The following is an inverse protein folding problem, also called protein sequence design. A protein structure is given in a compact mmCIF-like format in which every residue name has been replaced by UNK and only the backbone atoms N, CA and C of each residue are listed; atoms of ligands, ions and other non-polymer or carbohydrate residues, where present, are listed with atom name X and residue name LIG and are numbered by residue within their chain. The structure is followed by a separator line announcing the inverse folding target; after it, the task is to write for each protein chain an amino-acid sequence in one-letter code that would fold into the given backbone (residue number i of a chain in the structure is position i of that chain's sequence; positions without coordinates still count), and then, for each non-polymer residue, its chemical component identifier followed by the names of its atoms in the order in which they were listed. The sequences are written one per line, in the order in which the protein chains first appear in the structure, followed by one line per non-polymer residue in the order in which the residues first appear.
data_IF_933302385393
#
_entry.id   IF_933302385393
#
_cell.length_a   1.000
_cell.length_b   1.000
_cell.length_c   1.000
_cell.angle_alpha   90.00
_cell.angle_beta   90.00
_cell.angle_gamma   90.00
#
_symmetry.space_group_name_H-M   'P 1'
#
loop_
_entity.id
_entity.type
_entity.pdbx_description
1 polymer ?
#
# COMPACT_ATOMS: atom_id res chain seq x y z
N UNK A 1 -23.09 -21.19 11.93
CA UNK A 1 -22.72 -21.43 10.72
C UNK A 1 -22.46 -22.64 10.49
N UNK A 2 -22.39 -23.12 8.98
CA UNK A 2 -22.20 -24.64 8.75
C UNK A 2 -21.39 -24.75 7.98
N UNK A 3 -20.14 -25.26 7.60
CA UNK A 3 -18.72 -25.53 7.01
C UNK A 3 -19.56 -26.29 5.80
N UNK A 4 -19.27 -25.40 4.75
CA UNK A 4 -19.74 -25.53 3.39
C UNK A 4 -18.11 -26.13 2.42
N UNK A 5 -17.33 -25.51 2.75
CA UNK A 5 -16.58 -26.07 2.05
C UNK A 5 -14.94 -25.28 2.92
N UNK A 6 -13.68 -26.21 3.14
CA UNK A 6 -12.71 -26.16 3.77
C UNK A 6 -11.38 -25.49 3.11
N UNK A 7 -10.97 -24.18 3.29
CA UNK A 7 -9.92 -23.72 2.27
C UNK A 7 -8.26 -24.24 2.72
N UNK A 8 -8.28 -24.55 3.86
CA UNK A 8 -7.32 -24.80 4.64
C UNK A 8 -7.42 -25.54 6.52
N UNK A 9 -6.50 -25.41 6.89
CA UNK A 9 -6.32 -25.55 8.50
C UNK A 9 -7.21 -24.41 9.08
N UNK A 10 -7.02 -23.90 8.55
CA UNK A 10 -7.61 -22.07 9.42
C UNK A 10 -8.61 -21.23 8.41
N UNK A 11 -8.90 -21.68 7.70
CA UNK A 11 -9.21 -20.78 7.17
C UNK A 11 -11.14 -22.08 6.32
N UNK A 12 -11.99 -21.72 6.57
CA UNK A 12 -13.48 -22.59 6.22
C UNK A 12 -14.13 -21.44 5.76
N UNK A 13 -15.21 -21.50 4.38
CA UNK A 13 -16.64 -21.12 4.03
C UNK A 13 -17.70 -21.95 4.57
N UNK A 14 -18.37 -20.69 5.25
CA UNK A 14 -19.64 -21.29 6.07
C UNK A 14 -20.96 -20.93 5.87
N UNK A 15 -21.78 -21.83 5.66
CA UNK A 15 -23.39 -20.86 5.75
C UNK A 15 -24.09 -20.45 6.54
N UNK A 16 -24.57 -19.33 6.74
CA UNK A 16 -25.66 -19.06 8.05
C UNK A 16 -26.43 -18.20 7.52
N UNK A 17 -27.68 -18.77 7.64
CA UNK A 17 -29.26 -17.82 7.63
C UNK A 17 -29.01 -17.45 5.84
N UNK A 18 -28.48 -18.51 4.95
CA UNK A 18 -28.39 -18.01 3.55
C UNK A 18 -27.34 -17.21 3.35
N UNK A 19 -26.66 -16.99 4.23
CA UNK A 19 -25.47 -15.50 4.34
C UNK A 19 -24.43 -16.71 3.95
N UNK A 20 -23.41 -16.59 2.66
CA UNK A 20 -22.04 -17.05 2.67
C UNK A 20 -20.71 -16.12 3.45
N UNK A 21 -20.11 -17.06 4.55
CA UNK A 21 -18.65 -16.36 5.15
C UNK A 21 -17.70 -16.89 4.93
N UNK A 22 -16.41 -16.62 4.69
CA UNK A 22 -15.05 -16.78 5.12
C UNK A 22 -15.14 -16.18 6.59
N UNK A 23 -14.36 -17.53 6.90
CA UNK A 23 -14.61 -17.41 8.50
C UNK A 23 -12.99 -18.01 8.74
N UNK A 24 -12.00 -17.29 9.90
CA UNK A 24 -10.82 -17.18 9.72
C UNK A 24 -10.29 -17.92 11.49
N UNK A 25 -9.46 -18.36 11.82
CA UNK A 25 -9.07 -18.97 13.06
C UNK A 25 -8.60 -19.99 13.04
N UNK A 26 -7.67 -20.05 14.28
CA UNK A 26 -6.47 -20.85 14.24
C UNK A 26 -7.20 -22.36 14.38
N UNK A 27 -7.17 -23.16 13.70
CA UNK A 27 -7.28 -24.89 13.29
C UNK A 27 -8.60 -24.86 12.99
N UNK A 28 -9.19 -23.99 12.46
CA UNK A 28 -11.08 -23.70 12.22
C UNK A 28 -11.30 -24.50 11.43
N UNK A 29 -10.18 -25.05 10.29
CA UNK A 29 -10.92 -26.47 9.49
C UNK A 29 -10.04 -27.83 10.01
N UNK A 30 -9.17 -27.24 10.91
CA UNK A 30 -8.37 -28.51 11.34
C UNK A 30 -9.17 -29.77 11.63
N UNK A 31 -9.24 -30.89 10.98
CA UNK A 31 -10.17 -32.44 11.66
C UNK A 31 -11.16 -31.81 10.81
N UNK A 32 -12.10 -31.16 10.54
CA UNK A 32 -13.21 -30.68 9.82
C UNK A 32 -13.76 -30.99 8.75
N UNK A 33 -14.96 -31.56 8.50
CA UNK A 33 -15.84 -31.87 7.14
C UNK A 33 -16.58 -30.70 7.09
N UNK A 34 -16.91 -30.88 5.50
CA UNK A 34 -17.83 -30.46 5.15
C UNK A 34 -19.09 -30.83 5.65
N UNK A 35 -20.03 -30.08 6.19
CA UNK A 35 -21.12 -30.00 7.30
C UNK A 35 -21.05 -29.77 8.47
N UNK A 36 -19.58 -30.02 9.08
CA UNK A 36 -19.45 -29.88 10.26
C UNK A 36 -20.28 -28.15 10.85
N UNK A 37 -20.25 -27.91 12.28
CA UNK A 37 -20.38 -26.52 12.46
C UNK A 37 -19.08 -25.48 12.78
N UNK A 38 -19.01 -24.26 12.62
CA UNK A 38 -17.95 -23.95 12.52
C UNK A 38 -18.05 -23.60 14.51
N UNK A 39 -16.43 -23.75 14.81
CA UNK A 39 -16.28 -23.52 16.69
C UNK A 39 -15.98 -22.12 16.49
N UNK A 40 -17.08 -21.66 16.95
CA UNK A 40 -16.93 -19.91 17.47
C UNK A 40 -15.84 -19.52 18.45
N UNK A 41 -15.71 -20.47 19.09
CA UNK A 41 -14.23 -19.89 19.96
C UNK A 41 -13.02 -19.97 19.46
N UNK A 42 -13.11 -20.63 18.19
CA UNK A 42 -11.84 -20.19 17.48
C UNK A 42 -11.91 -19.62 16.30
N UNK A 43 -12.86 -18.37 16.14
CA UNK A 43 -13.41 -17.70 15.09
C UNK A 43 -12.24 -16.34 15.70
N UNK A 44 -11.50 -15.85 14.54
CA UNK A 44 -10.96 -14.43 14.85
C UNK A 44 -11.28 -13.67 14.07
N UNK A 45 -11.69 -14.29 12.48
CA UNK A 45 -12.58 -12.79 11.86
C UNK A 45 -13.52 -13.83 10.66
N UNK A 46 -14.27 -13.23 10.41
CA UNK A 46 -15.21 -13.03 9.98
C UNK A 46 -15.56 -12.21 8.40
N UNK A 47 -15.24 -12.60 7.41
CA UNK A 47 -15.95 -11.68 5.74
C UNK A 47 -17.22 -12.12 5.60
N UNK A 48 -18.02 -11.17 5.21
CA UNK A 48 -19.20 -11.42 4.09
C UNK A 48 -19.24 -11.46 2.68
N UNK A 49 -19.25 -12.44 2.47
CA UNK A 49 -19.06 -13.24 0.85
C UNK A 49 -20.28 -12.20 -0.31
N UNK A 50 -20.12 -11.79 -0.87
CA UNK A 50 -21.46 -11.09 -1.74
C UNK A 50 -21.40 -11.21 -2.78
N UNK A 51 -20.54 -12.08 -3.30
CA UNK A 51 -21.18 -12.83 -4.44
C UNK A 51 -19.82 -13.97 -4.76
N UNK A 52 -20.08 -14.78 -5.82
CA UNK A 52 -19.23 -16.27 -5.69
C UNK A 52 -18.03 -16.44 -6.39
N UNK A 53 -18.13 -15.11 -6.94
CA UNK A 53 -16.70 -15.13 -8.20
C UNK A 53 -15.61 -14.62 -6.50
N UNK A 54 -15.91 -14.36 -5.75
CA UNK A 54 -14.79 -13.89 -4.77
C UNK A 54 -14.33 -15.40 -4.33
N UNK A 55 -15.37 -16.23 -4.14
CA UNK A 55 -14.62 -17.81 -3.69
C UNK A 55 -13.93 -18.10 -4.19
N UNK A 56 -13.69 -18.07 -5.07
CA UNK A 56 -12.56 -18.61 -6.21
C UNK A 56 -11.50 -18.20 -6.07
N UNK A 57 -11.36 -16.54 -6.28
CA UNK A 57 -10.30 -16.10 -5.91
C UNK A 57 -9.50 -16.10 -4.54
N UNK A 58 -10.92 -16.28 -3.52
CA UNK A 58 -10.17 -16.56 -2.10
C UNK A 58 -9.44 -18.18 -2.22
N UNK A 59 -9.92 -19.11 -3.10
CA UNK A 59 -9.22 -20.35 -2.93
C UNK A 59 -8.32 -20.50 -3.35
N UNK A 60 -7.83 -19.94 -4.14
CA UNK A 60 -6.48 -19.65 -5.08
C UNK A 60 -5.38 -19.20 -4.04
N UNK A 61 -5.59 -18.31 -3.61
CA UNK A 61 -4.96 -17.54 -2.59
C UNK A 61 -4.46 -18.24 -1.01
N UNK A 62 -5.60 -18.71 -0.95
CA UNK A 62 -5.44 -19.10 0.46
C UNK A 62 -5.45 -21.37 0.55
N UNK A 63 -5.39 -21.73 -0.38
CA UNK A 63 -4.51 -23.06 -0.66
C UNK A 63 -3.50 -23.15 -0.57
N UNK A 64 -2.76 -22.08 -1.05
CA UNK A 64 -1.19 -21.89 -1.35
C UNK A 64 -0.16 -21.01 -0.16
N UNK A 65 -1.28 -20.41 0.94
CA UNK A 65 -0.53 -19.66 2.01
C UNK A 65 -0.05 -20.81 3.15
N UNK A 66 1.23 -20.67 3.50
CA UNK A 66 1.08 -21.64 5.04
C UNK A 66 0.25 -21.03 6.03
N UNK A 67 0.26 -21.95 7.31
CA UNK A 67 -0.92 -21.29 8.53
C UNK A 67 0.18 -20.69 9.04
N UNK A 68 1.35 -20.75 9.31
CA UNK A 68 2.10 -19.14 10.08
C UNK A 68 2.04 -18.25 9.16
N UNK A 69 2.16 -18.21 8.00
CA UNK A 69 1.98 -16.82 6.73
C UNK A 69 0.54 -16.05 7.55
N UNK A 70 -0.90 -16.89 7.08
CA UNK A 70 -1.59 -16.11 7.65
C UNK A 70 -2.07 -15.97 9.09
N UNK A 71 -1.31 -16.60 10.23
CA UNK A 71 -1.65 -16.24 11.02
C UNK A 71 -1.17 -14.42 11.68
N UNK A 72 0.20 -14.55 10.78
CA UNK A 72 0.99 -13.56 10.65
C UNK A 72 0.10 -12.10 10.20
N UNK A 73 -0.25 -12.56 8.90
CA UNK A 73 -1.11 -11.77 8.09
C UNK A 73 -2.84 -11.29 8.62
N UNK A 74 -3.00 -11.89 9.63
CA UNK A 74 -4.70 -11.69 10.07
C UNK A 74 -4.27 -10.77 11.49
N UNK A 75 -2.91 -11.16 12.42
CA UNK A 75 -2.38 -10.43 13.14
C UNK A 75 -2.21 -8.82 12.95
N UNK A 76 -1.51 -8.50 11.56
CA UNK A 76 -1.29 -7.26 10.91
C UNK A 76 -2.22 -6.93 10.17
N UNK A 77 -3.64 -7.44 9.87
CA UNK A 77 -4.69 -6.79 9.78
C UNK A 77 -5.68 -6.24 11.18
N UNK A 78 -5.46 -6.77 12.21
CA UNK A 78 -5.99 -6.39 13.07
C UNK A 78 -5.36 -5.82 13.82
N UNK A 79 -3.64 -5.49 13.69
CA UNK A 79 -3.52 -4.07 14.09
C UNK A 79 -3.59 -2.62 13.45
N UNK A 80 -3.71 -2.98 12.47
CA UNK A 80 -4.04 -2.21 10.90
C UNK A 80 -5.72 -1.28 11.45
N UNK A 81 -6.43 -2.27 11.37
CA UNK A 81 -8.19 -2.04 12.11
C UNK A 81 -8.00 -1.03 13.23
N UNK A 82 -7.24 -1.54 14.19
CA UNK A 82 -6.97 -1.04 15.34
C UNK A 82 -6.88 0.29 15.52
N UNK A 83 -5.41 0.38 14.44
CA UNK A 83 -4.64 1.55 14.35
C UNK A 83 -5.91 3.13 13.45
N UNK A 84 -6.09 2.54 12.07
CA UNK A 84 -6.88 3.32 11.29
C UNK A 84 -7.93 3.31 12.11
N UNK A 85 -9.14 2.79 12.92
CA UNK A 85 -10.30 2.85 13.29
C UNK A 85 -11.00 1.94 11.94
N UNK A 86 -11.08 1.50 10.95
CA UNK A 86 -11.63 1.44 9.96
C UNK A 86 -11.32 -0.54 9.44
N UNK A 87 -12.31 -0.75 9.03
CA UNK A 87 -12.64 -2.33 8.93
C UNK A 87 -11.86 -2.06 7.25
N UNK A 88 -11.30 -3.40 7.10
CA UNK A 88 -11.50 -3.82 5.23
C UNK A 88 -12.04 -4.75 5.09
N UNK A 89 -12.29 -4.78 3.24
CA UNK A 89 -12.95 -5.91 3.25
C UNK A 89 -12.38 -6.93 2.41
N UNK A 90 -12.88 -8.48 2.43
CA UNK A 90 -11.95 -9.67 1.88
C UNK A 90 -11.26 -9.17 0.57
N UNK A 91 -11.66 -8.43 -0.48
CA UNK A 91 -10.80 -8.24 -1.44
C UNK A 91 -9.04 -7.42 -1.02
N UNK A 92 -9.37 -6.54 0.00
CA UNK A 92 -8.37 -5.89 0.44
C UNK A 92 -7.41 -7.11 1.33
N UNK A 93 -7.57 -7.77 2.31
CA UNK A 93 -7.02 -8.89 2.42
C UNK A 93 -6.63 -9.83 1.70
N UNK A 94 -6.98 -10.27 0.80
CA UNK A 94 -6.69 -11.04 -0.31
C UNK A 94 -5.26 -10.51 -1.02
N UNK A 95 -5.64 -9.40 -1.35
CA UNK A 95 -4.49 -8.47 -2.01
C UNK A 95 -3.22 -8.40 -1.17
N UNK A 96 -3.31 -7.92 -0.03
CA UNK A 96 -2.45 -7.72 1.56
C UNK A 96 -1.51 -9.46 1.74
N UNK A 97 -2.20 -10.08 1.48
CA UNK A 97 -2.46 -11.42 1.85
C UNK A 97 -0.72 -12.16 0.46
N UNK A 98 -1.37 -11.72 -0.71
CA UNK A 98 -0.42 -12.27 -1.59
C UNK A 98 0.50 -10.72 -1.82
N UNK A 99 0.41 -9.64 -1.59
CA UNK A 99 1.89 -9.26 -1.35
C UNK A 99 2.75 -9.59 -0.98
N UNK A 100 2.32 -9.96 0.91
CA UNK A 100 2.96 -10.19 1.93
C UNK A 100 3.94 -11.71 1.16
N UNK A 101 2.71 -12.34 0.75
CA UNK A 101 4.00 -13.96 0.76
C UNK A 101 4.70 -13.64 -0.41
N UNK A 102 4.54 -12.86 -1.27
CA UNK A 102 5.15 -12.49 -2.63
C UNK A 102 6.53 -11.96 -2.07
N UNK A 103 6.74 -11.00 -1.16
CA UNK A 103 7.69 -10.24 -0.47
C UNK A 103 8.55 -11.11 0.32
N UNK A 104 7.80 -12.25 1.19
CA UNK A 104 8.45 -13.29 1.70
C UNK A 104 8.69 -14.14 0.72
N UNK A 105 8.61 -14.71 -0.11
CA UNK A 105 9.08 -15.39 -1.17
C UNK A 105 10.64 -14.84 -1.82
N UNK A 106 10.70 -14.03 -1.90
CA UNK A 106 11.79 -13.00 -3.05
C UNK A 106 12.64 -12.83 -1.65
N UNK A 107 12.41 -12.31 -0.33
CA UNK A 107 13.38 -12.47 0.26
C UNK A 107 14.17 -13.54 0.26
N UNK A 108 13.44 -14.78 0.98
CA UNK A 108 13.92 -16.31 0.93
C UNK A 108 14.94 -16.14 -0.46
N UNK A 109 14.36 -15.99 -1.70
CA UNK A 109 15.58 -15.80 -2.75
C UNK A 109 17.02 -14.90 -2.83
N UNK A 110 16.37 -13.97 -1.78
CA UNK A 110 17.54 -12.95 -1.72
C UNK A 110 17.46 -11.82 -2.60
N UNK A 111 16.44 -11.71 -3.38
CA UNK A 111 15.95 -10.73 -4.11
C UNK A 111 15.18 -9.33 -3.15
N UNK A 112 15.94 -8.35 -3.29
CA UNK A 112 15.75 -7.25 -3.21
C UNK A 112 14.90 -6.15 -3.92
N UNK A 113 13.43 -5.65 -3.62
CA UNK A 113 13.18 -4.59 -4.31
C UNK A 113 13.22 -3.24 -3.68
N UNK A 114 13.61 -2.06 -4.33
CA UNK A 114 13.40 -0.82 -3.71
C UNK A 114 12.32 -0.04 -4.51
N UNK A 115 11.63 0.10 -2.88
CA UNK A 115 10.31 1.10 -3.48
C UNK A 115 10.36 2.79 -3.23
N UNK A 116 10.37 2.96 -5.35
CA UNK A 116 11.11 4.46 -5.07
C UNK A 116 9.81 5.21 -4.37
N UNK A 117 8.88 5.10 -3.79
CA UNK A 117 8.21 5.91 -3.25
C UNK A 117 8.22 5.84 -1.77
N UNK A 118 9.20 4.94 -0.81
CA UNK A 118 9.52 4.93 0.25
C UNK A 118 9.67 6.15 0.80
N UNK A 119 10.18 7.16 0.96
CA UNK A 119 10.28 8.51 1.19
C UNK A 119 9.00 9.30 1.45
N UNK A 120 8.19 9.40 0.56
CA UNK A 120 7.00 10.03 0.14
C UNK A 120 5.91 9.12 0.91
N UNK A 121 5.59 7.83 1.16
CA UNK A 121 5.13 7.10 1.73
C UNK A 121 5.09 7.68 3.63
N UNK A 122 6.11 7.41 3.70
CA UNK A 122 7.43 8.02 4.63
C UNK A 122 6.67 9.17 5.69
N UNK A 123 6.74 10.17 4.60
CA UNK A 123 6.30 11.58 4.75
C UNK A 123 4.84 11.85 4.81
N UNK A 124 4.25 11.46 4.15
CA UNK A 124 2.61 11.72 3.69
C UNK A 124 1.97 10.96 4.75
N UNK A 125 2.13 9.71 5.14
CA UNK A 125 1.38 8.78 5.31
C UNK A 125 2.29 7.66 6.33
N UNK A 126 2.20 8.61 7.42
CA UNK A 126 3.41 8.46 8.83
C UNK A 126 2.40 6.93 9.75
N UNK A 127 0.84 7.19 9.66
CA UNK A 127 0.30 6.37 10.13
C UNK A 127 0.54 4.94 9.95
N UNK A 128 0.24 5.10 8.22
CA UNK A 128 -0.15 4.10 7.30
C UNK A 128 1.47 3.44 7.62
N UNK A 129 2.63 4.31 7.21
CA UNK A 129 3.91 3.68 7.24
C UNK A 129 4.55 2.86 8.31
N UNK A 130 3.82 3.45 9.72
CA UNK A 130 3.93 2.97 11.15
C UNK A 130 3.29 1.27 11.17
N UNK A 131 1.87 0.97 10.66
CA UNK A 131 1.66 0.14 10.53
C UNK A 131 2.48 -0.98 9.57
N UNK A 132 3.04 -0.83 8.16
CA UNK A 132 3.88 -1.25 7.72
C UNK A 132 5.24 -1.62 8.54
N UNK A 133 5.90 -0.71 9.24
CA UNK A 133 7.26 -1.15 10.18
C UNK A 133 6.47 -2.30 10.99
N UNK A 134 5.39 -2.16 11.49
CA UNK A 134 4.58 -3.09 12.27
C UNK A 134 4.59 -4.43 11.75
N UNK A 135 4.10 -4.83 10.85
CA UNK A 135 4.11 -5.65 9.72
C UNK A 135 5.47 -6.31 9.72
N UNK A 136 6.11 -5.59 9.05
CA UNK A 136 8.09 -6.72 9.04
C UNK A 136 8.21 -6.90 10.46
N UNK A 137 8.21 -6.35 11.59
CA UNK A 137 8.83 -6.77 13.24
C UNK A 137 7.74 -8.31 12.99
N UNK A 138 6.33 -8.31 12.85
CA UNK A 138 5.65 -9.42 13.08
C UNK A 138 5.93 -10.94 12.37
N UNK A 139 6.81 -9.94 10.80
CA UNK A 139 7.06 -11.22 9.78
C UNK A 139 8.32 -11.69 10.61
N UNK A 140 9.55 -10.91 10.63
CA UNK A 140 10.52 -11.12 11.34
C UNK A 140 10.57 -12.39 12.42
N UNK A 141 9.62 -11.69 13.21
CA UNK A 141 9.50 -12.18 14.91
C UNK A 141 8.75 -13.23 14.45
N UNK A 142 7.74 -14.39 13.61
CA UNK A 142 7.20 -15.23 13.93
C UNK A 142 7.29 -15.95 12.54
N UNK A 143 7.75 -15.66 11.57
CA UNK A 143 8.65 -16.20 10.64
C UNK A 143 9.83 -16.49 9.88
N UNK A 144 10.69 -16.15 11.07
CA UNK A 144 12.08 -15.57 10.95
C UNK A 144 12.85 -15.05 9.51
N UNK A 145 11.48 -14.08 8.90
CA UNK A 145 12.22 -13.56 7.34
C UNK A 145 12.43 -12.32 7.85
N UNK A 146 13.41 -11.78 7.21
CA UNK A 146 13.75 -10.20 7.62
C UNK A 146 13.57 -9.70 6.07
N UNK A 147 12.50 -8.97 6.43
CA UNK A 147 12.41 -8.02 5.13
C UNK A 147 13.11 -6.60 5.16
N UNK A 148 13.40 -6.04 3.46
CA UNK A 148 13.69 -4.59 3.65
C UNK A 148 12.78 -3.72 4.00
N UNK A 149 13.81 -2.46 4.33
CA UNK A 149 12.62 -1.41 4.91
C UNK A 149 11.95 -0.87 3.99
N UNK A 150 12.02 -0.85 2.78
CA UNK A 150 11.32 -0.06 1.70
C UNK A 150 9.92 -0.72 1.21
N UNK A 151 9.83 -2.41 2.06
CA UNK A 151 8.81 -2.72 2.08
C UNK A 151 7.43 -2.58 2.74
N UNK A 152 7.98 -1.77 4.16
CA UNK A 152 6.98 -0.75 5.15
C UNK A 152 6.30 -0.20 4.54
N UNK A 153 7.40 0.42 3.27
CA UNK A 153 6.22 1.87 2.16
C UNK A 153 5.42 0.80 1.44
N UNK A 154 5.76 -0.38 0.93
CA UNK A 154 4.76 -1.13 0.09
C UNK A 154 3.41 -2.11 0.88
N UNK A 155 3.50 -1.73 2.60
CA UNK A 155 2.43 -2.60 2.99
C UNK A 155 1.66 -1.19 3.40
N UNK A 156 2.42 -0.06 3.28
CA UNK A 156 1.78 1.17 3.67
C UNK A 156 0.68 1.56 2.51
N UNK A 157 1.20 1.18 1.43
CA UNK A 157 0.68 2.13 -0.14
C UNK A 157 -0.93 0.87 0.21
N UNK A 158 -0.77 -0.69 0.02
CA UNK A 158 -2.20 -1.16 0.28
C UNK A 158 -2.90 -0.64 1.18
N UNK A 159 -3.18 -0.23 2.46
CA UNK A 159 -4.09 0.47 3.38
C UNK A 159 -4.22 1.46 3.13
N UNK A 160 -3.44 2.67 2.33
CA UNK A 160 -3.63 3.84 1.81
C UNK A 160 -4.45 3.98 0.90
N UNK A 161 -4.27 2.49 -0.30
CA UNK A 161 -5.66 2.33 -1.08
C UNK A 161 -6.56 1.76 -0.60
N UNK A 162 -6.69 0.78 0.67
CA UNK A 162 -8.06 0.62 0.88
C UNK A 162 -9.19 1.59 1.86
N UNK A 163 -7.89 2.46 2.20
CA UNK A 163 -8.91 3.76 2.52
C UNK A 163 -9.70 4.80 1.79
N UNK A 164 -9.84 4.50 0.48
CA UNK A 164 -9.93 5.08 -0.44
C UNK A 164 -11.70 5.25 -0.79
N UNK A 165 -12.15 4.08 -0.67
CA UNK A 165 -13.51 3.87 -1.04
C UNK A 165 -14.40 4.33 0.18
N UNK A 166 -13.96 4.80 1.66
CA UNK A 166 -14.50 5.51 2.73
C UNK A 166 -14.54 7.25 2.23
N UNK A 167 -14.34 7.34 1.26
CA UNK A 167 -14.61 8.84 0.66
C UNK A 167 -13.67 10.01 1.58
N UNK A 168 -12.97 9.52 2.47
CA UNK A 168 -12.28 10.44 3.43
C UNK A 168 -10.65 11.03 3.20
N UNK A 169 -10.38 10.33 2.17
CA UNK A 169 -9.12 10.79 1.19
C UNK A 169 -8.52 10.80 -0.18
N UNK A 170 -9.83 11.12 -1.11
CA UNK A 170 -9.82 11.17 -2.09
C UNK A 170 -8.81 12.28 -2.54
N UNK A 171 -8.71 13.06 -1.44
CA UNK A 171 -7.82 14.77 -1.74
C UNK A 171 -6.28 14.38 -1.51
N UNK A 172 -6.13 13.13 -0.39
CA UNK A 172 -5.23 13.09 -0.42
C UNK A 172 -4.43 11.99 -1.31
N UNK A 173 -5.48 11.32 -1.91
CA UNK A 173 -4.73 10.68 -2.99
C UNK A 173 -4.27 11.34 -4.13
N UNK A 174 -5.02 12.28 -4.58
CA UNK A 174 -4.89 13.21 -5.51
C UNK A 174 -3.56 13.72 -5.53
N UNK A 175 -3.80 14.58 -4.24
CA UNK A 175 -2.25 15.53 -3.61
C UNK A 175 -1.13 14.19 -3.89
N UNK A 176 -1.02 13.26 -3.28
CA UNK A 176 0.18 12.12 -3.75
C UNK A 176 0.15 11.83 -4.80
N UNK A 177 -0.49 11.56 -5.76
CA UNK A 177 -0.26 11.56 -7.32
C UNK A 177 0.65 12.50 -7.92
N UNK A 178 0.04 13.80 -7.68
CA UNK A 178 0.88 15.23 -8.36
C UNK A 178 1.83 14.86 -8.04
N UNK A 179 2.45 15.06 -6.49
CA UNK A 179 3.72 14.88 -5.48
C UNK A 179 4.24 13.76 -6.59
N UNK A 180 3.93 12.74 -6.55
CA UNK A 180 5.11 11.33 -7.02
C UNK A 180 4.74 11.58 -8.76
N UNK A 181 4.04 12.15 -9.64
CA UNK A 181 3.94 12.07 -11.11
C UNK A 181 5.10 13.79 -11.17
N UNK A 182 5.17 14.29 -10.24
CA UNK A 182 6.12 15.95 -10.75
C UNK A 182 6.95 15.27 -10.13
N UNK A 183 7.65 14.88 -9.25
CA UNK A 183 9.00 13.87 -8.66
C UNK A 183 9.83 13.11 -9.85
N UNK A 184 8.88 12.22 -10.36
CA UNK A 184 9.30 11.16 -11.57
C UNK A 184 9.68 12.14 -12.44
N UNK A 185 8.76 13.00 -13.01
CA UNK A 185 9.37 14.36 -14.24
C UNK A 185 10.69 14.53 -13.96
N UNK A 186 10.62 14.95 -12.79
CA UNK A 186 12.17 16.00 -12.28
C UNK A 186 13.07 15.13 -11.91
N UNK A 187 13.03 14.05 -11.75
CA UNK A 187 13.99 12.93 -11.93
C UNK A 187 14.44 12.61 -13.29
N UNK A 188 13.72 12.22 -14.18
CA UNK A 188 13.96 11.86 -15.89
C UNK A 188 14.24 13.30 -16.25
N UNK A 189 13.66 14.74 -15.84
CA UNK A 189 14.36 15.65 -16.65
C UNK A 189 16.21 15.64 -16.38
N UNK A 190 16.38 15.36 -14.92
CA UNK A 190 17.73 15.66 -14.31
C UNK A 190 18.52 13.99 -14.89
N UNK A 191 18.08 13.48 -14.56
CA UNK A 191 18.68 12.27 -15.28
C UNK A 191 19.42 11.57 -13.57
N UNK A 192 19.52 12.20 -13.02
CA UNK A 192 19.95 11.02 -11.45
C UNK A 192 19.13 11.54 -10.27
N UNK A 193 19.41 10.50 -9.49
CA UNK A 193 18.91 10.34 -8.26
C UNK A 193 18.93 11.55 -7.33
N UNK A 194 17.65 12.33 -6.62
CA UNK A 194 18.19 13.50 -6.29
C UNK A 194 18.21 13.21 -4.70
N UNK A 195 19.50 13.40 -4.02
CA UNK A 195 19.69 13.32 -3.24
C UNK A 195 18.49 13.70 -1.86
N UNK A 196 17.96 12.52 -1.52
CA UNK A 196 16.77 13.04 -0.13
C UNK A 196 17.00 13.11 1.10
N UNK A 197 18.12 13.23 1.73
CA UNK A 197 18.69 13.92 2.80
C UNK A 197 18.73 15.68 2.71
N UNK A 198 18.90 15.92 1.33
CA UNK A 198 19.11 17.17 1.25
C UNK A 198 18.39 18.46 1.14
N UNK A 199 19.18 18.98 1.90
CA UNK A 199 18.28 20.88 1.97
C UNK A 199 16.71 21.34 1.36
N UNK A 200 17.74 20.74 -0.15
CA UNK A 200 17.16 21.98 -1.34
C UNK A 200 16.14 20.59 -1.80
N UNK A 201 16.03 19.43 -1.58
CA UNK A 201 15.81 18.26 -2.20
C UNK A 201 13.89 18.29 -1.02
N UNK A 202 14.13 18.31 0.38
CA UNK A 202 13.30 18.71 1.84
C UNK A 202 12.39 19.67 1.58
N UNK A 203 12.89 20.75 0.91
CA UNK A 203 12.38 22.43 0.45
C UNK A 203 11.82 22.02 -0.66
N UNK A 204 12.09 21.54 -1.89
CA UNK A 204 11.11 21.00 -2.79
C UNK A 204 10.09 20.30 -2.50
N UNK A 205 10.15 19.17 -1.85
CA UNK A 205 8.88 18.15 -1.33
C UNK A 205 8.17 19.27 -1.11
N UNK A 206 8.68 20.20 -0.01
CA UNK A 206 7.42 20.96 0.56
C UNK A 206 6.65 22.08 -0.07
N UNK A 207 7.17 22.81 -0.90
CA UNK A 207 6.67 23.33 -1.95
C UNK A 207 5.83 23.04 -2.46
N UNK A 208 6.12 21.05 -3.47
CA UNK A 208 5.31 20.11 -3.79
C UNK A 208 3.76 19.94 -3.15
N UNK A 209 4.09 19.55 -1.75
CA UNK A 209 3.35 19.58 -1.40
C UNK A 209 1.76 20.89 -0.91
N UNK A 210 2.50 21.59 -1.22
CA UNK A 210 1.95 23.03 -0.87
C UNK A 210 1.12 23.40 -1.94
N UNK A 211 1.21 22.71 -3.37
CA UNK A 211 1.15 23.32 -4.31
C UNK A 211 -0.26 21.85 -5.20
N UNK A 212 0.21 20.73 -4.64
CA UNK A 212 -0.33 19.82 -5.08
C UNK A 212 -1.79 20.12 -4.30
N UNK A 213 -1.77 20.05 -2.60
CA UNK A 213 -3.05 20.82 -1.80
C UNK A 213 -3.99 21.85 -2.69
N UNK A 214 -3.32 23.19 -3.10
CA UNK A 214 -3.76 23.79 -3.87
C UNK A 214 -4.68 23.51 -4.67
N UNK A 215 -3.82 22.56 -5.69
CA UNK A 215 -4.54 22.04 -6.65
C UNK A 215 -5.97 21.80 -6.66
N UNK A 216 -5.82 20.09 -5.85
CA UNK A 216 -6.75 19.76 -5.14
C UNK A 216 -7.73 20.06 -4.20
N UNK A 217 -7.26 21.12 -3.67
CA UNK A 217 -8.63 22.30 -3.12
C UNK A 217 -9.39 23.31 -3.94
N UNK A 218 -8.95 23.26 -5.09
CA UNK A 218 -9.23 24.36 -6.03
C UNK A 218 -8.90 25.46 -6.03
N UNK A 219 -8.11 25.62 -5.29
CA UNK A 219 -7.62 26.98 -4.72
C UNK A 219 -6.58 27.56 -6.39
N UNK A 220 -7.22 28.66 -7.19
CA UNK A 220 -6.62 28.60 -8.41
C UNK A 220 -5.91 30.39 -8.12
N UNK A 221 -4.86 30.67 -8.26
CA UNK A 221 -3.90 31.52 -8.84
C UNK A 221 -4.06 33.11 -7.79
N UNK A 222 -2.87 32.89 -6.93
CA UNK A 222 -2.91 34.00 -5.75
C UNK A 222 -1.36 34.37 -6.56
N UNK A 223 -1.40 35.69 -6.29
CA UNK A 223 0.13 36.24 -6.44
C UNK A 223 1.25 35.38 -5.82
N UNK A 224 1.25 33.92 -5.12
CA UNK A 224 2.03 33.31 -4.96
C UNK A 224 2.84 32.33 -6.04
N UNK A 225 1.92 32.18 -7.54
CA UNK A 225 2.18 30.97 -8.70
C UNK A 225 3.23 31.80 -8.91
N UNK A 226 3.53 33.33 -9.24
CA UNK A 226 4.01 33.60 -9.87
C UNK A 226 5.75 33.66 -8.67
N UNK A 227 5.54 33.83 -7.94
CA UNK A 227 7.08 32.99 -6.60
C UNK A 227 7.36 31.56 -6.79
N UNK A 228 6.77 30.73 -6.67
CA UNK A 228 6.62 28.98 -7.37
C UNK A 228 7.28 29.08 -8.68
N UNK A 229 6.91 29.61 -9.37
CA UNK A 229 7.21 29.65 -11.10
C UNK A 229 8.76 29.91 -10.59
N UNK A 230 9.33 31.27 -10.13
CA UNK A 230 10.19 31.52 -10.36
C UNK A 230 11.34 30.68 -9.34
N UNK A 231 10.93 30.55 -8.54
CA UNK A 231 12.03 29.16 -7.89
C UNK A 231 12.28 27.90 -8.46
N UNK A 232 10.84 27.39 -9.02
CA UNK A 232 11.11 26.10 -10.42
C UNK A 232 12.19 26.89 -11.13
N UNK A 233 12.34 27.72 -11.73
CA UNK A 233 12.62 28.65 -12.71
C UNK A 233 14.32 28.79 -12.27
N UNK A 234 14.66 28.92 -10.95
CA UNK A 234 15.78 29.07 -10.71
C UNK A 234 16.60 27.94 -10.64
N UNK A 235 15.70 26.87 -10.12
CA UNK A 235 15.92 25.74 -9.84
C UNK A 235 16.28 24.66 -11.27
N UNK A 236 15.60 24.89 -12.32
CA UNK A 236 15.59 24.31 -13.58
C UNK A 236 16.96 25.48 -14.39
N UNK A 237 17.28 26.75 -13.79
CA UNK A 237 18.64 27.17 -14.49
C UNK A 237 19.92 26.94 -13.96
N UNK A 238 19.42 26.38 -12.45
CA UNK A 238 21.00 26.30 -11.66
C UNK A 238 21.99 25.59 -12.58
N UNK A 239 23.16 26.25 -12.61
CA UNK A 239 24.64 25.25 -13.85
C UNK A 239 24.97 24.25 -12.86
N UNK A 240 24.41 23.27 -12.08
CA UNK A 240 24.93 22.38 -11.78
C UNK A 240 24.82 20.97 -12.97
N UNK A 241 25.86 21.04 -13.69
CA UNK A 241 26.89 20.41 -15.01
C UNK A 241 25.86 19.19 -15.60
N UNK A 242 25.11 19.87 -16.39
CA UNK A 242 24.15 19.44 -17.41
C UNK A 242 24.91 18.35 -18.54
N UNK A 243 25.24 17.46 -18.97
CA UNK A 243 26.21 16.94 -19.52
C UNK A 243 25.45 17.38 -20.97
N UNK A 244 25.93 18.22 -21.77
CA UNK A 244 25.27 18.69 -23.20
C UNK A 244 24.71 17.55 -24.28
N UNK A 245 24.79 16.65 -23.75
CA UNK A 245 23.92 15.35 -24.82
C UNK A 245 22.37 15.01 -24.95
N UNK A 246 21.57 15.86 -23.87
CA UNK A 246 19.99 15.32 -24.35
C UNK A 246 19.51 16.96 -24.28
N UNK A 247 20.05 17.86 -25.06
CA UNK A 247 19.11 18.87 -25.80
C UNK A 247 18.36 18.40 -27.19
N UNK A 248 17.87 17.52 -27.20
CA UNK A 248 16.59 17.69 -28.44
C UNK A 248 15.21 17.75 -28.02
N UNK A 249 14.99 17.24 -26.88
CA UNK A 249 13.72 17.20 -26.03
C UNK A 249 12.69 17.70 -25.65
N UNK A 250 13.29 18.84 -25.07
CA UNK A 250 12.37 20.07 -24.72
C UNK A 250 12.12 21.04 -25.59
N UNK A 251 12.12 20.85 -27.04
CA UNK A 251 10.96 21.65 -27.99
C UNK A 251 9.44 21.38 -28.15
N UNK A 252 8.95 19.78 -27.80
CA UNK A 252 7.74 19.75 -28.20
C UNK A 252 6.59 19.47 -27.16
N UNK A 253 7.18 19.70 -26.06
CA UNK A 253 6.04 19.62 -24.56
C UNK A 253 5.69 21.03 -23.85
N UNK A 254 5.57 21.92 -24.93
CA UNK A 254 4.54 23.22 -23.59
C UNK A 254 3.98 23.57 -25.33
N UNK A 255 2.57 23.30 -25.47
CA UNK A 255 1.63 24.36 -24.86
C UNK A 255 0.54 23.72 -24.64
N UNK A 256 0.09 23.97 -23.33
CA UNK A 256 -1.42 23.86 -22.57
C UNK A 256 -0.46 24.48 -21.00
N UNK A 257 -1.46 25.75 -20.71
CA UNK A 257 -1.24 26.63 -19.63
C UNK A 257 -1.07 27.84 -19.44
#
# INVERSE_FOLDING_TARGET
MQIEKILNNNVVQALDNNVEYIVMGKGLGFQKKVGDLVDKEKIEKTFVLENTEAVEEWSRVYVNLPDADMQVFLNILTFAEAVLQTKFDPSFFIALADHLHYAIERSREGVSLQNPLAWEVRKFYPREYEIGKQALRLIAKDLEVQLEDDEAASVALHFVNAQKDAGLHEKDRQMTQIVVGVSDIVRLHFGYDLDEDSFSYNRFMTHLQYLAQRIVSGVSGGKNDAFLYEQVKIIIRSPLSVPKRLLPISRQVMPLI
#
